data_IF_498231773840
#
_entry.id   IF_498231773840
#
_cell.length_a   1.000
_cell.length_b   1.000
_cell.length_c   1.000
_cell.angle_alpha   90.00
_cell.angle_beta   90.00
_cell.angle_gamma   90.00
#
_symmetry.space_group_name_H-M   'P 1'
#
loop_
_entity.id
_entity.type
_entity.pdbx_description
1 polymer ?
#
# COMPACT_ATOMS: atom_id res chain seq x y z
N UNK A 1 15.52 5.91 3.88
CA UNK A 1 14.09 5.55 3.34
C UNK A 1 13.16 6.10 4.43
N UNK A 2 12.45 6.78 3.93
CA UNK A 2 11.33 7.04 4.91
C UNK A 2 10.23 6.13 4.76
N UNK A 3 9.89 6.17 5.79
CA UNK A 3 8.05 5.25 5.72
C UNK A 3 7.26 5.86 6.43
N UNK A 4 6.08 4.93 6.06
CA UNK A 4 4.47 5.38 6.71
C UNK A 4 4.38 5.09 7.99
N UNK A 5 3.73 5.66 8.70
CA UNK A 5 3.42 5.39 10.36
C UNK A 5 1.97 4.76 9.87
N UNK A 6 0.80 4.95 11.12
CA UNK A 6 -0.64 4.82 11.07
C UNK A 6 -1.62 6.32 11.28
N UNK A 7 -0.34 7.13 11.13
CA UNK A 7 -1.38 8.80 11.26
C UNK A 7 -0.93 8.88 9.70
N UNK A 8 0.13 8.68 9.10
CA UNK A 8 -0.08 9.05 7.56
C UNK A 8 -1.55 8.19 7.09
N UNK A 9 -1.32 7.09 7.34
CA UNK A 9 -2.58 6.06 6.68
C UNK A 9 -3.91 6.86 6.81
N UNK A 10 -3.94 7.28 8.10
CA UNK A 10 -5.17 7.79 8.57
C UNK A 10 -5.63 8.92 7.91
N UNK A 11 -4.67 10.14 7.67
CA UNK A 11 -4.59 11.21 6.25
C UNK A 11 -4.86 10.95 4.99
N UNK A 12 -4.19 9.79 4.68
CA UNK A 12 -4.33 9.48 2.98
C UNK A 12 -6.03 8.88 3.09
N UNK A 13 -6.75 8.30 4.18
CA UNK A 13 -7.93 8.00 4.38
C UNK A 13 -8.92 8.90 3.97
N UNK A 14 -8.58 10.05 4.88
CA UNK A 14 -9.60 10.83 5.38
C UNK A 14 -9.43 12.01 3.66
N UNK A 15 -8.01 11.97 3.66
CA UNK A 15 -7.83 12.93 2.42
C UNK A 15 -9.02 11.74 0.91
N UNK A 16 -8.78 10.35 0.68
CA UNK A 16 -9.65 9.95 -0.20
C UNK A 16 -11.51 10.08 0.14
N UNK A 17 -11.55 9.87 1.48
CA UNK A 17 -13.75 10.38 1.51
C UNK A 17 -13.38 11.88 1.29
N UNK A 18 -12.58 12.74 1.25
CA UNK A 18 -12.99 13.83 1.45
C UNK A 18 -13.48 14.32 -0.19
N UNK A 19 -12.44 13.68 -0.97
CA UNK A 19 -12.30 13.56 -2.55
C UNK A 19 -12.87 12.89 -3.50
N UNK A 20 -13.10 11.87 -2.74
CA UNK A 20 -14.18 10.85 -3.86
C UNK A 20 -15.36 10.13 -3.10
N UNK A 21 -15.92 10.74 -1.57
CA UNK A 21 -17.06 10.23 -1.61
C UNK A 21 -16.73 8.87 -0.74
N UNK A 22 -17.95 8.45 -0.08
CA UNK A 22 -17.81 7.35 0.85
C UNK A 22 -17.81 7.40 2.03
N UNK A 23 -17.06 6.21 3.16
CA UNK A 23 -17.99 6.11 4.24
C UNK A 23 -16.37 5.86 5.04
N UNK A 24 -16.15 7.10 6.03
CA UNK A 24 -15.50 7.89 6.20
C UNK A 24 -15.02 6.63 8.13
N UNK A 25 -14.07 7.18 8.81
CA UNK A 25 -13.75 6.55 10.11
C UNK A 25 -13.06 5.28 10.30
N UNK A 26 -13.41 4.42 11.21
CA UNK A 26 -12.69 3.60 11.47
C UNK A 26 -13.44 2.33 13.05
N UNK A 27 -12.94 1.21 11.94
CA UNK A 27 -13.69 -0.06 12.70
C UNK A 27 -12.68 0.01 14.21
N UNK A 28 -13.38 -0.69 15.13
CA UNK A 28 -12.96 -1.51 16.59
C UNK A 28 -11.64 -1.42 16.11
N UNK A 29 -11.12 -2.97 14.99
CA UNK A 29 -9.49 -3.04 14.70
C UNK A 29 -8.62 -2.27 13.93
N UNK A 30 -9.01 -1.27 13.61
CA UNK A 30 -8.49 -0.59 12.35
C UNK A 30 -7.22 -0.15 12.76
N UNK A 31 -6.88 0.34 13.71
CA UNK A 31 -5.50 0.39 14.29
C UNK A 31 -4.98 -0.69 14.79
N UNK A 32 -5.28 -1.61 15.15
CA UNK A 32 -4.56 -2.94 15.47
C UNK A 32 -3.87 -3.46 13.92
N UNK A 33 -4.98 -3.43 12.84
CA UNK A 33 -4.50 -4.09 11.84
C UNK A 33 -3.38 -3.17 10.86
N UNK A 34 -3.49 -1.59 10.71
CA UNK A 34 -2.72 -1.13 10.41
C UNK A 34 -0.99 -0.97 11.06
N UNK A 35 -1.15 -1.24 12.27
CA UNK A 35 0.18 -1.79 13.35
C UNK A 35 0.56 -2.69 12.63
N UNK A 36 -0.03 -4.06 12.57
CA UNK A 36 -0.08 -5.42 12.30
C UNK A 36 0.86 -5.12 10.54
N UNK A 37 0.38 -4.23 9.55
CA UNK A 37 0.47 -4.20 8.35
C UNK A 37 2.28 -3.06 8.19
N UNK A 38 1.92 -2.08 8.86
CA UNK A 38 3.27 -1.09 9.08
C UNK A 38 4.16 -1.71 9.60
N UNK A 39 4.24 -2.61 10.78
CA UNK A 39 5.06 -3.58 10.77
C UNK A 39 5.86 -4.25 10.29
N UNK A 40 5.56 -4.75 9.20
CA UNK A 40 6.60 -5.50 7.63
C UNK A 40 7.02 -4.87 7.29
N UNK A 41 6.56 -3.38 6.95
CA UNK A 41 8.05 -2.23 6.89
C UNK A 41 9.60 -2.23 7.26
N UNK A 42 9.73 -3.26 8.69
CA UNK A 42 10.88 -2.60 9.15
C UNK A 42 11.37 -4.03 9.27
N UNK A 43 12.49 -4.50 9.94
CA UNK A 43 13.59 -5.62 10.16
C UNK A 43 13.11 -6.42 11.40
N UNK A 44 13.17 -7.69 11.02
CA UNK A 44 12.46 -8.47 12.34
C UNK A 44 13.54 -8.95 13.03
N UNK A 45 14.33 -9.49 13.98
CA UNK A 45 15.14 -10.30 14.48
C UNK A 45 16.72 -10.25 13.29
N UNK A 46 16.70 -9.41 12.84
CA UNK A 46 17.82 -9.14 11.47
C UNK A 46 17.38 -9.73 10.01
N UNK A 47 16.10 -9.99 9.83
CA UNK A 47 15.72 -10.76 8.51
C UNK A 47 14.67 -9.12 8.34
N UNK A 48 14.96 -8.38 7.56
CA UNK A 48 14.19 -7.62 6.42
C UNK A 48 13.74 -8.33 5.22
N UNK A 49 11.99 -8.71 5.44
CA UNK A 49 11.41 -9.62 4.21
C UNK A 49 11.07 -8.54 3.11
N UNK A 50 11.06 -7.37 2.83
CA UNK A 50 10.58 -6.46 1.93
C UNK A 50 11.87 -5.23 1.93
N UNK A 51 12.89 -5.26 1.06
CA UNK A 51 14.34 -4.78 1.40
C UNK A 51 14.23 -3.26 0.62
N UNK A 52 13.50 -3.23 -0.65
CA UNK A 52 13.73 -2.47 -1.23
C UNK A 52 12.57 -1.04 -1.16
N UNK A 53 13.11 -0.08 -1.50
CA UNK A 53 11.88 0.83 -1.15
C UNK A 53 10.03 0.29 -2.03
N UNK A 54 10.59 -0.29 -3.73
CA UNK A 54 9.33 -0.94 -4.30
C UNK A 54 8.63 -2.25 -3.62
N UNK A 55 9.76 -2.68 -3.28
CA UNK A 55 9.02 -3.87 -2.38
C UNK A 55 7.97 -3.29 -1.12
N UNK A 56 8.57 -2.25 -0.46
CA UNK A 56 7.57 -1.96 1.18
C UNK A 56 6.57 -0.95 0.62
N UNK A 57 6.51 -0.34 -0.69
CA UNK A 57 4.89 -0.08 -1.65
C UNK A 57 4.20 -1.08 -2.06
N UNK A 58 4.70 -1.83 -2.61
CA UNK A 58 4.20 -3.15 -2.92
C UNK A 58 3.27 -4.08 -2.06
N UNK A 59 4.51 -3.80 -0.94
CA UNK A 59 3.70 -4.77 0.11
C UNK A 59 2.20 -4.19 0.89
N UNK A 60 2.24 -2.56 1.05
CA UNK A 60 1.68 -1.62 1.34
C UNK A 60 0.15 -1.56 0.32
N UNK A 61 0.58 -1.32 -0.63
CA UNK A 61 -0.96 -2.02 -1.61
C UNK A 61 -1.20 -3.05 -1.45
N UNK A 62 -0.74 -4.27 -1.80
CA UNK A 62 -1.58 -5.72 -1.44
C UNK A 62 -1.75 -5.74 0.03
N UNK A 63 -1.42 -5.46 1.28
CA UNK A 63 -2.28 -5.64 2.34
C UNK A 63 -3.53 -4.41 3.05
N UNK A 64 -3.16 -3.47 2.41
CA UNK A 64 -4.71 -2.51 3.07
C UNK A 64 -5.28 -2.78 1.64
N UNK A 65 -5.03 -3.46 0.46
CA UNK A 65 -6.24 -3.71 -0.48
C UNK A 65 -7.10 -5.16 -0.01
N UNK A 66 -6.25 -5.82 0.75
CA UNK A 66 -6.45 -7.01 1.48
C UNK A 66 -7.23 -6.98 2.85
N UNK A 67 -6.62 -6.59 3.61
CA UNK A 67 -7.02 -6.51 5.53
C UNK A 67 -8.41 -5.73 5.87
N UNK A 68 -8.82 -5.17 4.94
CA UNK A 68 -10.53 -4.31 4.76
C UNK A 68 -9.80 -3.48 6.41
N UNK A 69 -9.42 -2.60 6.70
CA UNK A 69 -9.01 -1.95 7.49
C UNK A 69 -9.82 -0.85 7.97
N UNK A 70 -10.53 -0.21 6.91
CA UNK A 70 -11.57 0.75 6.56
C UNK A 70 -13.27 0.91 6.69
N UNK A 71 -14.01 0.79 6.65
CA UNK A 71 -15.50 0.96 6.53
C UNK A 71 -15.51 0.84 4.66
N UNK A 72 -14.75 1.54 4.25
CA UNK A 72 -14.74 1.66 2.64
C UNK A 72 -13.24 2.65 2.29
N UNK A 73 -12.96 2.19 1.38
CA UNK A 73 -11.50 2.83 0.70
C UNK A 73 -10.68 2.18 0.88
N UNK A 74 -10.77 0.91 1.30
CA UNK A 74 -9.07 0.55 1.65
C UNK A 74 -8.69 0.02 0.11
N UNK A 75 -9.20 0.21 -1.33
CA UNK A 75 -8.45 0.16 -2.58
C UNK A 75 -7.95 1.44 -2.72
N UNK A 76 -8.56 2.70 -2.39
CA UNK A 76 -8.03 3.69 -2.85
C UNK A 76 -6.90 4.32 -1.57
N UNK A 77 -7.09 3.98 -0.60
CA UNK A 77 -5.81 3.93 0.72
C UNK A 77 -4.75 3.30 0.32
N UNK A 78 -4.79 1.95 -0.34
CA UNK A 78 -3.97 1.18 -0.88
C UNK A 78 -2.86 1.48 -2.02
N UNK A 79 -3.51 2.27 -2.98
CA UNK A 79 -2.67 2.64 -3.87
C UNK A 79 -2.02 4.34 -3.37
N UNK A 80 -3.33 4.81 -2.91
CA UNK A 80 -2.07 6.05 -2.61
C UNK A 80 -0.79 6.05 -1.46
N UNK A 81 -0.72 5.17 -0.52
CA UNK A 81 -0.19 4.75 0.34
C UNK A 81 1.23 4.29 -0.62
N UNK A 82 0.81 3.87 -0.78
CA UNK A 82 2.40 3.18 -2.74
C UNK A 82 2.46 4.45 -2.47
N UNK A 83 1.92 5.31 -3.86
CA UNK A 83 2.27 6.54 -4.28
C UNK A 83 3.16 7.66 -3.32
N UNK A 84 2.56 7.69 -1.72
CA UNK A 84 2.92 8.67 -1.04
C UNK A 84 4.10 7.89 -0.41
N UNK A 85 4.45 6.65 -0.15
CA UNK A 85 5.83 6.23 0.05
C UNK A 85 6.89 6.47 -0.86
N UNK A 86 6.66 6.13 -2.35
CA UNK A 86 7.30 6.60 -3.30
C UNK A 86 7.73 7.77 -3.40
N UNK A 87 6.99 8.72 -3.68
CA UNK A 87 6.94 10.02 -3.59
C UNK A 87 8.07 10.89 -2.28
N UNK A 88 7.42 10.73 -1.16
CA UNK A 88 8.25 11.19 -0.97
C UNK A 88 10.12 10.71 -0.34
N UNK A 89 10.33 9.53 -0.49
CA UNK A 89 11.27 8.73 -1.30
C UNK A 89 12.26 9.25 -2.16
N UNK A 90 11.42 9.88 -3.21
CA UNK A 90 12.67 11.08 -4.68
C UNK A 90 11.88 10.29 -5.78
N UNK A 91 10.54 9.55 -5.98
CA UNK A 91 10.05 8.81 -6.89
C UNK A 91 8.69 9.29 -6.86
N UNK A 92 8.93 9.70 -8.41
CA UNK A 92 7.49 9.95 -9.16
C UNK A 92 6.97 8.53 -9.80
N UNK A 93 5.53 8.88 -9.72
CA UNK A 93 4.79 7.42 -10.51
C UNK A 93 4.35 7.82 -11.82
N UNK A 94 4.16 6.96 -12.61
CA UNK A 94 4.41 7.51 -14.12
C UNK A 94 3.05 6.78 -15.03
N UNK A 95 2.10 5.65 -13.93
CA UNK A 95 1.26 5.02 -14.65
C UNK A 95 0.05 5.99 -14.56
N UNK A 96 -0.85 5.94 -15.05
CA UNK A 96 -2.23 6.84 -15.63
C UNK A 96 -3.02 5.99 -14.14
N UNK A 97 -3.91 6.95 -13.97
CA UNK A 97 -5.04 6.27 -13.30
C UNK A 97 -5.82 5.72 -13.40
N UNK A 98 -6.00 5.12 -14.32
CA UNK A 98 -6.38 3.87 -15.35
C UNK A 98 -5.72 2.84 -15.01
N UNK A 99 -4.64 2.94 -15.41
CA UNK A 99 -3.27 1.67 -15.15
C UNK A 99 -3.29 1.25 -13.48
N UNK A 100 -3.23 2.37 -12.97
CA UNK A 100 -3.18 2.21 -10.91
C UNK A 100 -4.43 1.70 -11.00
N UNK A 101 -5.75 2.20 -11.26
CA UNK A 101 -6.77 1.64 -11.28
C UNK A 101 -7.07 -0.19 -11.21
N UNK A 102 -6.50 -0.16 -12.61
CA UNK A 102 -6.57 -1.79 -12.88
C UNK A 102 -5.63 -2.37 -12.32
N UNK A 103 -3.96 -2.16 -11.30
CA UNK A 103 -3.29 -2.77 -10.71
C UNK A 103 -3.98 -2.86 -9.75
N UNK A 104 -4.69 -1.88 -8.89
CA UNK A 104 -5.55 -1.93 -7.48
C UNK A 104 -6.00 -3.06 -7.33
N UNK A 105 -7.53 -3.11 -8.87
CA UNK A 105 -7.85 -4.16 -8.94
C UNK A 105 -8.06 -5.66 -8.81
N UNK A 106 -6.24 -5.67 -9.28
CA UNK A 106 -5.85 -7.04 -9.67
C UNK A 106 -5.30 -7.32 -8.75
N UNK A 107 -4.61 -6.67 -7.63
CA UNK A 107 -4.52 -7.23 -6.19
C UNK A 107 -5.78 -7.45 -5.66
N UNK A 108 -6.85 -6.49 -5.36
CA UNK A 108 -7.70 -6.49 -4.43
C UNK A 108 -9.07 -8.03 -4.85
N UNK A 109 -8.51 -8.34 -6.11
CA UNK A 109 -9.27 -9.47 -6.44
C UNK A 109 -8.41 -10.73 -6.87
N UNK A 110 -6.94 -10.76 -6.47
CA UNK A 110 -6.19 -11.99 -6.49
C UNK A 110 -6.30 -13.08 -5.86
N UNK A 111 -6.06 -14.25 -6.01
CA UNK A 111 -6.21 -15.06 -4.91
C UNK A 111 -5.24 -16.10 -4.69
N UNK A 112 -4.03 -14.97 -4.05
CA UNK A 112 -2.95 -15.27 -4.00
C UNK A 112 -2.54 -16.49 -2.78
N UNK A 113 -2.17 -17.82 -2.32
CA UNK A 113 -2.08 -18.10 -1.35
C UNK A 113 -0.63 -17.91 -0.80
N UNK A 114 -0.66 -18.24 0.77
CA UNK A 114 0.00 -17.33 1.62
C UNK A 114 1.57 -17.73 1.51
N UNK A 115 2.13 -19.28 0.89
CA UNK A 115 3.03 -19.10 0.34
C UNK A 115 4.09 -18.41 -0.81
N UNK A 116 2.74 -18.14 -1.56
CA UNK A 116 3.28 -17.27 -3.20
C UNK A 116 3.03 -15.56 -2.90
N UNK A 117 2.86 -15.04 -1.28
CA UNK A 117 2.53 -13.87 -1.18
C UNK A 117 3.45 -12.99 -1.60
N UNK A 118 4.72 -13.62 -1.18
CA UNK A 118 5.88 -13.00 -1.01
C UNK A 118 6.27 -12.91 -2.43
N UNK A 119 6.30 -13.80 -3.57
CA UNK A 119 6.58 -13.54 -4.71
C UNK A 119 5.49 -12.79 -5.57
N UNK A 120 3.75 -12.65 -5.25
CA UNK A 120 3.48 -11.59 -5.80
C UNK A 120 3.59 -10.26 -5.81
N UNK A 121 3.93 -10.48 -4.13
CA UNK A 121 4.42 -8.81 -4.11
C UNK A 121 5.32 -8.19 -4.63
N UNK A 122 6.44 -9.12 -4.96
CA UNK A 122 7.74 -8.67 -5.57
C UNK A 122 7.58 -8.66 -7.28
N UNK A 123 6.37 -9.32 -7.58
CA UNK A 123 6.00 -9.31 -8.67
C UNK A 123 5.45 -7.49 -8.97
N UNK A 124 4.96 -7.38 -8.08
CA UNK A 124 4.06 -5.97 -8.27
C UNK A 124 5.20 -4.81 -7.44
N UNK A 125 6.09 -4.96 -7.02
CA UNK A 125 6.81 -4.31 -6.38
C UNK A 125 8.31 -3.86 -7.81
N UNK A 126 8.36 -5.11 -8.81
CA UNK A 126 8.86 -4.89 -10.44
C UNK A 126 8.07 -3.95 -11.02
N UNK A 127 6.27 -4.33 -10.92
CA UNK A 127 5.49 -3.21 -11.55
C UNK A 127 5.40 -2.04 -11.38
N UNK A 128 5.85 -1.20 -10.15
CA UNK A 128 5.97 0.03 -9.51
C UNK A 128 6.79 0.37 -9.80
N UNK A 129 7.78 -0.31 -9.83
CA UNK A 129 9.68 0.12 -10.14
C UNK A 129 9.47 0.59 -11.76
N UNK A 130 9.13 -0.37 -12.90
CA UNK A 130 8.90 -0.14 -14.30
C UNK A 130 7.82 1.36 -14.34
N UNK A 131 7.16 1.50 -13.66
CA UNK A 131 5.92 2.94 -13.76
C UNK A 131 6.74 3.75 -12.43
N UNK A 132 7.82 3.96 -12.56
CA UNK A 132 8.39 5.15 -11.12
C UNK A 132 9.70 6.04 -12.31
N UNK A 133 9.73 6.61 -11.94
CA UNK A 133 10.98 7.85 -12.52
C UNK A 133 11.53 8.96 -11.14
N UNK A 134 13.17 8.70 -11.27
CA UNK A 134 13.76 9.94 -10.01
C UNK A 134 13.34 11.39 -10.27
N UNK A 135 12.80 11.85 -9.49
CA UNK A 135 12.75 13.65 -9.33
C UNK A 135 14.01 14.46 -8.73
#
# INVERSE_FOLDING_TARGET
MKLLDVEHILEIHEFGIRNFSGLGGLREDSVDKLESILAQQYTFFGVERYQSLFEKAAMLLYFLAKDHCFPDGNKRVAILAAIVLLDINGYETTFTDDEGYEMTMEVANSSVLEENRDQYIRWLANWLEQHSQII
#
